data_IF_487332915369
#
_entry.id   IF_487332915369
#
_cell.length_a   1.000
_cell.length_b   1.000
_cell.length_c   1.000
_cell.angle_alpha   90.00
_cell.angle_beta   90.00
_cell.angle_gamma   90.00
#
_symmetry.space_group_name_H-M   'P 1'
#
loop_
_entity.id
_entity.type
_entity.pdbx_description
1 polymer ?
#
# COMPACT_ATOMS: atom_id res chain seq x y z
N UNK A 1 5.58 6.92 9.28
CA UNK A 1 5.73 5.46 8.55
C UNK A 1 5.20 5.33 6.91
N UNK A 2 6.24 4.58 6.75
CA UNK A 2 6.81 5.09 4.85
C UNK A 2 5.71 4.33 4.29
N UNK A 3 4.83 3.26 4.61
CA UNK A 3 4.27 2.54 4.49
C UNK A 3 2.15 3.18 4.16
N UNK A 4 2.69 3.90 5.39
CA UNK A 4 1.07 4.94 5.33
C UNK A 4 0.95 5.83 4.01
N UNK A 5 2.57 6.36 3.88
CA UNK A 5 2.27 7.57 3.06
C UNK A 5 2.10 7.14 1.75
N UNK A 6 3.35 5.94 1.18
CA UNK A 6 2.85 5.04 0.08
C UNK A 6 1.27 4.78 -0.42
N UNK A 7 0.85 4.13 1.09
CA UNK A 7 -0.72 4.05 0.55
C UNK A 7 -1.61 4.90 0.31
N UNK A 8 -1.47 5.78 1.37
CA UNK A 8 -1.88 7.19 0.79
C UNK A 8 -1.66 7.70 -0.08
N UNK A 9 -0.67 7.69 -0.96
CA UNK A 9 -0.34 8.82 -2.25
C UNK A 9 -0.81 8.00 -3.02
N UNK A 10 -0.99 6.47 -3.24
CA UNK A 10 -1.26 5.70 -4.11
C UNK A 10 -2.70 5.34 -4.17
N UNK A 11 -3.29 5.14 -3.46
CA UNK A 11 -4.85 4.84 -2.95
C UNK A 11 -5.85 6.56 -3.36
N UNK A 12 -5.22 7.01 -2.63
CA UNK A 12 -5.88 8.62 -2.06
C UNK A 12 -5.72 9.84 -3.57
N UNK A 13 -4.55 9.81 -3.45
CA UNK A 13 -4.18 10.46 -4.26
C UNK A 13 -3.99 10.32 -5.92
N UNK A 14 -3.66 8.90 -6.23
CA UNK A 14 -3.81 7.91 -7.38
C UNK A 14 -2.86 8.47 -7.81
N UNK A 15 -1.49 8.94 -7.31
CA UNK A 15 -0.05 8.78 -7.71
C UNK A 15 0.70 7.29 -8.07
N UNK A 16 1.34 7.56 -9.42
CA UNK A 16 1.98 6.10 -9.80
C UNK A 16 2.84 6.03 -8.80
N UNK A 17 3.53 4.89 -9.13
CA UNK A 17 4.57 4.31 -8.61
C UNK A 17 6.41 5.01 -8.95
N UNK A 18 6.14 5.57 -9.89
CA UNK A 18 7.14 6.19 -10.75
C UNK A 18 7.29 7.55 -9.50
N UNK A 19 6.18 8.13 -9.95
CA UNK A 19 5.66 9.53 -9.19
C UNK A 19 6.18 9.54 -7.34
N UNK A 20 4.95 8.60 -6.74
CA UNK A 20 5.71 8.77 -5.34
C UNK A 20 7.06 7.79 -5.31
N UNK A 21 7.93 7.37 -6.11
CA UNK A 21 9.01 7.09 -5.39
C UNK A 21 9.91 8.75 -5.78
N UNK A 22 9.75 9.37 -6.50
CA UNK A 22 10.23 10.70 -6.86
C UNK A 22 10.35 11.44 -5.97
N UNK A 23 8.77 11.50 -5.18
CA UNK A 23 8.27 12.05 -3.88
C UNK A 23 8.92 12.13 -3.21
N UNK A 24 9.10 10.25 -2.82
CA UNK A 24 9.89 10.16 -1.29
C UNK A 24 11.21 10.31 -1.69
N UNK A 25 11.95 10.18 -2.32
CA UNK A 25 13.33 10.12 -2.97
C UNK A 25 13.64 8.37 -2.83
N UNK A 26 12.78 7.64 -2.87
CA UNK A 26 12.89 6.02 -3.21
C UNK A 26 13.15 5.49 -4.71
N UNK A 27 13.53 4.57 -4.77
CA UNK A 27 13.50 3.96 -6.17
C UNK A 27 12.22 3.28 -6.56
N UNK A 28 11.12 2.67 -7.82
CA UNK A 28 10.14 2.31 -7.61
C UNK A 28 10.50 0.94 -7.54
N UNK A 29 11.51 -0.22 -7.18
CA UNK A 29 11.18 -1.24 -6.78
C UNK A 29 11.01 -1.51 -5.32
N UNK A 30 11.45 -0.31 -4.32
CA UNK A 30 11.22 0.16 -3.00
C UNK A 30 9.47 0.09 -2.77
N UNK A 31 8.85 0.97 -3.45
CA UNK A 31 7.71 1.48 -3.98
C UNK A 31 6.95 0.08 -3.84
N UNK A 32 7.01 -0.44 -4.67
CA UNK A 32 6.00 -1.50 -5.31
C UNK A 32 6.59 -2.94 -4.03
N UNK A 33 7.22 -2.95 -3.19
CA UNK A 33 7.76 -3.42 -2.12
C UNK A 33 6.34 -3.11 -1.02
N UNK A 34 6.96 -2.16 -1.05
CA UNK A 34 5.90 -1.08 -0.21
C UNK A 34 4.22 -1.84 -0.31
N UNK A 35 3.95 -1.16 -1.28
CA UNK A 35 2.17 -1.55 -1.96
C UNK A 35 2.26 -2.57 -1.46
N UNK A 36 3.26 -4.04 -1.99
CA UNK A 36 2.79 -5.04 -1.71
C UNK A 36 2.29 -6.12 -0.58
N UNK A 37 3.67 -5.37 0.60
CA UNK A 37 3.27 -5.41 1.89
C UNK A 37 2.41 -4.88 2.57
N UNK A 38 2.32 -3.54 2.11
CA UNK A 38 0.48 -3.16 2.65
C UNK A 38 -0.68 -4.00 2.44
N UNK A 39 -0.72 -4.25 1.26
CA UNK A 39 -1.50 -5.09 0.61
C UNK A 39 -1.64 -6.80 1.24
N UNK A 40 -0.51 -7.00 1.77
CA UNK A 40 -0.73 -8.12 1.67
C UNK A 40 -1.36 -7.86 3.51
N UNK A 41 -0.74 -7.24 4.48
CA UNK A 41 -1.31 -6.87 5.91
C UNK A 41 -2.97 -6.63 5.45
N UNK A 42 -2.93 -5.61 5.09
CA UNK A 42 -4.33 -5.74 4.58
C UNK A 42 -5.30 -6.25 4.81
N UNK A 43 -4.63 -7.57 3.97
CA UNK A 43 -5.45 -8.67 3.05
C UNK A 43 -5.48 -9.65 4.06
N UNK A 44 -4.75 -9.83 5.24
CA UNK A 44 -4.80 -10.78 6.43
C UNK A 44 -5.99 -10.28 7.18
N UNK A 45 -5.28 -8.61 7.78
CA UNK A 45 -6.63 -7.93 8.51
C UNK A 45 -8.01 -7.89 7.90
N UNK A 46 -8.26 -8.24 7.08
CA UNK A 46 -9.56 -7.88 6.03
C UNK A 46 -10.63 -9.15 6.07
N UNK A 47 -8.95 -10.16 5.39
CA UNK A 47 -9.71 -11.51 5.42
C UNK A 47 -9.98 -12.04 6.75
N UNK A 48 -9.59 -11.75 7.67
CA UNK A 48 -9.99 -12.42 9.10
C UNK A 48 -11.49 -11.96 9.09
N UNK A 49 -11.43 -10.84 9.04
CA UNK A 49 -12.65 -9.79 9.02
C UNK A 49 -13.94 -9.95 8.18
N UNK A 50 -12.77 -10.17 6.90
CA UNK A 50 -14.04 -10.50 5.39
C UNK A 50 -14.58 -11.83 6.10
N UNK A 51 -13.92 -12.84 6.45
CA UNK A 51 -15.19 -13.87 6.71
C UNK A 51 -16.04 -13.78 7.26
N UNK A 52 -15.53 -13.39 8.77
CA UNK A 52 -17.03 -13.07 9.70
C UNK A 52 -18.13 -12.05 9.27
N UNK A 53 -17.77 -11.47 8.31
CA UNK A 53 -18.83 -10.53 8.05
C UNK A 53 -19.38 -11.19 6.64
N UNK A 54 -18.67 -12.02 5.77
CA UNK A 54 -19.02 -12.99 4.93
C UNK A 54 -20.32 -14.12 5.41
N UNK A 55 -19.77 -14.50 6.42
CA UNK A 55 -20.50 -15.19 7.08
C UNK A 55 -21.92 -14.79 8.00
#
# INVERSE_FOLDING_TARGET
DRYKDVLYLYYYEEYSVAQIAKLLGSNENTIKSVLKRGRDKLRIMIGGMGNEMVI
#
